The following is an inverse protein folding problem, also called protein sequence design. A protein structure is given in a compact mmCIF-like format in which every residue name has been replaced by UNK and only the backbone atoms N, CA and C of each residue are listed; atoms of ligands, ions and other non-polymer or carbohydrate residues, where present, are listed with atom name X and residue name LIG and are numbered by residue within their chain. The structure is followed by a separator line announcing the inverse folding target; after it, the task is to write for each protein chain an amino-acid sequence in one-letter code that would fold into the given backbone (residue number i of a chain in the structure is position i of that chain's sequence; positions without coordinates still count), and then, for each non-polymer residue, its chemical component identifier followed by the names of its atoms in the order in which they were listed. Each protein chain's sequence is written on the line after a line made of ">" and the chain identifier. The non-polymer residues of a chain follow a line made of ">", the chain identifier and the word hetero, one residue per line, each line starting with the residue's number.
data_IF_028761325023
#
_entry.id   IF_028761325023
#
_cell.length_a   1.000
_cell.length_b   1.000
_cell.length_c   1.000
_cell.angle_alpha   90.00
_cell.angle_beta   90.00
_cell.angle_gamma   90.00
#
_symmetry.space_group_name_H-M   'P 1'
#
loop_
_entity.id
_entity.type
_entity.pdbx_description
1 polymer ?
#
# COMPACT_ATOMS: atom_id res chain seq x y z
N UNK A 1 -43.84 19.78 6.75
CA UNK A 1 -42.98 20.74 8.12
C UNK A 1 -42.67 19.50 9.48
N UNK A 2 -43.38 19.04 9.55
CA UNK A 2 -42.54 18.00 10.74
C UNK A 2 -41.95 16.85 10.43
N UNK A 3 -41.83 16.44 9.04
CA UNK A 3 -41.04 15.62 8.22
C UNK A 3 -39.81 15.89 8.01
N UNK A 4 -39.07 17.28 7.48
CA UNK A 4 -38.49 17.56 6.79
C UNK A 4 -37.66 17.87 8.69
N UNK A 5 -37.60 18.39 9.50
CA UNK A 5 -37.00 18.67 10.37
C UNK A 5 -36.79 17.23 11.50
N UNK A 6 -37.39 16.10 11.17
CA UNK A 6 -37.36 14.98 11.93
C UNK A 6 -36.23 14.26 10.48
N UNK A 7 -36.53 14.53 9.20
CA UNK A 7 -35.13 13.93 8.31
C UNK A 7 -34.33 14.98 9.27
N UNK A 8 -33.69 15.96 8.54
CA UNK A 8 -32.74 16.54 9.48
C UNK A 8 -31.89 16.25 10.74
N UNK A 9 -32.87 16.42 11.42
CA UNK A 9 -32.60 15.40 12.80
C UNK A 9 -32.03 14.11 12.87
N UNK A 10 -32.91 13.11 12.07
CA UNK A 10 -31.92 11.81 11.73
C UNK A 10 -30.63 11.77 11.06
N UNK A 11 -30.43 12.80 10.08
CA UNK A 11 -29.34 12.61 8.90
C UNK A 11 -28.16 13.50 9.74
N UNK A 12 -28.37 14.24 10.76
CA UNK A 12 -27.37 14.85 11.66
C UNK A 12 -26.90 13.72 12.58
N UNK A 13 -27.80 12.76 13.38
CA UNK A 13 -27.37 11.95 14.30
C UNK A 13 -26.65 10.86 13.21
N UNK A 14 -27.36 10.17 12.12
CA UNK A 14 -26.07 9.30 11.62
C UNK A 14 -25.21 9.68 11.16
N UNK A 15 -24.92 10.92 10.72
CA UNK A 15 -23.35 11.64 10.31
C UNK A 15 -22.57 11.68 11.53
N UNK A 16 -23.09 11.89 12.44
CA UNK A 16 -22.66 12.22 13.94
C UNK A 16 -21.92 10.81 14.68
N UNK A 17 -22.43 10.10 14.36
CA UNK A 17 -22.81 8.57 14.78
C UNK A 17 -21.66 7.74 14.30
N UNK A 18 -21.95 8.21 12.54
CA UNK A 18 -21.15 7.69 11.34
C UNK A 18 -19.65 7.72 11.65
N UNK A 19 -19.62 9.01 11.57
CA UNK A 19 -17.87 9.63 11.51
C UNK A 19 -17.19 9.27 13.28
N UNK A 20 -17.57 9.78 14.21
CA UNK A 20 -16.96 8.83 14.77
C UNK A 20 -16.84 6.96 14.86
N UNK A 21 -18.07 6.35 14.59
CA UNK A 21 -17.00 5.21 13.91
C UNK A 21 -16.55 5.02 12.83
N UNK A 22 -16.56 5.93 12.16
CA UNK A 22 -15.01 6.19 11.03
C UNK A 22 -13.95 6.42 11.50
N UNK A 23 -13.93 7.20 12.36
CA UNK A 23 -12.57 7.28 12.97
C UNK A 23 -12.08 6.35 13.80
N UNK A 24 -12.90 5.61 14.60
CA UNK A 24 -12.41 4.09 15.56
C UNK A 24 -12.12 3.47 14.54
N UNK A 25 -12.89 3.13 13.63
CA UNK A 25 -12.15 2.17 12.55
C UNK A 25 -11.19 2.32 11.54
N UNK A 26 -10.52 3.77 11.64
CA UNK A 26 -9.67 4.22 10.58
C UNK A 26 -8.75 3.66 11.29
N UNK A 27 -8.76 4.07 12.72
CA UNK A 27 -7.15 3.05 13.89
C UNK A 27 -6.74 2.34 13.67
N UNK A 28 -7.86 1.18 13.41
CA UNK A 28 -8.34 0.37 13.38
C UNK A 28 -7.83 -0.95 12.17
N UNK A 29 -8.22 -0.28 11.06
CA UNK A 29 -8.03 -1.48 9.59
C UNK A 29 -6.85 -1.78 9.54
N UNK A 30 -5.42 -1.07 9.78
CA UNK A 30 -4.35 -1.16 9.43
C UNK A 30 -3.69 -1.35 10.57
N UNK A 31 -4.00 -2.17 11.55
CA UNK A 31 -3.65 -2.82 13.07
C UNK A 31 -3.10 -4.24 11.98
N UNK A 32 -1.19 -4.30 12.26
CA UNK A 32 -0.72 -5.76 11.92
C UNK A 32 -1.27 -6.59 12.65
N UNK A 33 -1.72 -7.99 11.82
CA UNK A 33 -2.23 -8.63 12.62
C UNK A 33 -0.71 -9.52 13.34
N UNK A 34 -1.25 -10.60 14.70
CA UNK A 34 -0.54 -11.34 14.96
C UNK A 34 0.34 -12.08 14.65
N UNK A 35 1.53 -13.00 14.67
CA UNK A 35 2.44 -13.57 14.26
C UNK A 35 1.41 -14.82 13.58
N UNK A 36 0.53 -15.35 14.65
CA UNK A 36 0.06 -16.70 14.55
C UNK A 36 -1.14 -16.59 13.19
N UNK A 37 -1.17 -15.17 12.43
CA UNK A 37 -1.92 -15.09 11.40
C UNK A 37 -1.29 -15.55 10.21
N UNK A 38 -0.30 -15.63 10.35
CA UNK A 38 0.31 -16.00 9.42
C UNK A 38 1.01 -17.31 9.02
N UNK A 39 1.15 -17.65 8.07
CA UNK A 39 2.10 -19.19 8.05
C UNK A 39 3.59 -18.92 7.70
N UNK A 40 4.35 -19.15 8.78
CA UNK A 40 5.56 -18.65 8.91
C UNK A 40 6.44 -19.64 7.88
N UNK A 41 6.29 -20.49 7.27
CA UNK A 41 7.19 -22.03 6.85
C UNK A 41 7.13 -21.11 5.49
N UNK A 42 6.30 -20.04 4.86
CA UNK A 42 6.34 -18.81 3.45
C UNK A 42 6.79 -17.79 3.60
N UNK A 43 7.31 -17.65 4.81
CA UNK A 43 7.71 -16.32 4.96
C UNK A 43 9.35 -16.02 4.80
N UNK A 44 10.04 -17.06 4.40
CA UNK A 44 11.64 -16.97 4.02
C UNK A 44 12.14 -15.99 3.22
N UNK A 45 13.64 -16.16 3.31
CA UNK A 45 14.15 -15.28 2.52
C UNK A 45 14.11 -15.28 0.72
N UNK A 46 13.91 -14.40 0.52
CA UNK A 46 13.54 -13.88 -1.26
C UNK A 46 14.23 -14.56 -1.82
N UNK A 47 14.34 -15.57 -3.10
CA UNK A 47 14.77 -16.42 -4.07
C UNK A 47 15.05 -15.85 -4.96
N UNK A 48 16.60 -15.19 -5.32
CA UNK A 48 17.15 -14.29 -5.93
C UNK A 48 18.23 -15.89 -6.60
N UNK A 49 17.99 -15.23 -7.84
CA UNK A 49 18.87 -16.70 -9.14
C UNK A 49 19.46 -15.36 -10.03
N UNK A 50 20.62 -15.56 -10.74
CA UNK A 50 21.26 -14.48 -11.19
C UNK A 50 21.11 -15.54 -13.09
N UNK A 51 20.17 -14.64 -13.65
CA UNK A 51 20.28 -14.64 -15.00
C UNK A 51 20.83 -14.12 -16.08
N UNK A 52 20.86 -14.96 -17.49
CA UNK A 52 21.79 -14.06 -18.60
C UNK A 52 20.00 -13.95 -19.39
N UNK A 53 19.10 -12.74 -19.37
CA UNK A 53 18.06 -12.38 -19.84
C UNK A 53 18.19 -10.97 -20.96
N UNK A 54 18.23 -11.36 -22.15
CA UNK A 54 18.16 -9.96 -23.23
C UNK A 54 17.17 -8.49 -22.47
N UNK A 55 17.70 -7.52 -22.38
CA UNK A 55 16.87 -6.51 -22.41
C UNK A 55 15.75 -6.68 -23.01
N UNK A 56 14.55 -5.77 -22.55
CA UNK A 56 12.99 -6.03 -22.98
C UNK A 56 12.27 -4.85 -23.28
N UNK A 57 11.59 -4.53 -23.97
CA UNK A 57 10.76 -2.91 -24.45
C UNK A 57 9.64 -3.96 -23.75
N UNK A 58 8.86 -2.63 -22.89
CA UNK A 58 7.64 -2.85 -22.49
C UNK A 58 7.09 -1.51 -22.71
N UNK A 59 5.71 -1.24 -22.85
CA UNK A 59 4.40 0.03 -23.28
C UNK A 59 3.74 0.59 -22.62
N UNK A 60 3.93 1.16 -21.08
CA UNK A 60 2.31 1.97 -20.64
C UNK A 60 1.96 3.35 -20.81
N UNK A 61 0.94 3.92 -21.36
CA UNK A 61 0.11 5.17 -21.72
C UNK A 61 1.14 5.81 -22.54
N UNK A 62 1.26 5.04 -24.17
CA UNK A 62 2.18 5.78 -25.07
C UNK A 62 3.52 5.70 -24.50
N UNK A 63 3.87 5.03 -23.51
CA UNK A 63 5.52 5.68 -23.10
C UNK A 63 6.23 4.14 -23.14
N UNK A 64 7.08 4.29 -23.74
CA UNK A 64 8.15 3.02 -24.13
C UNK A 64 9.21 3.45 -23.47
N UNK A 65 9.38 1.48 -22.46
CA UNK A 65 10.43 1.36 -21.08
C UNK A 65 11.08 0.17 -21.67
N UNK A 66 12.50 0.34 -21.34
CA UNK A 66 13.41 -0.33 -21.58
C UNK A 66 13.24 -1.59 -20.36
N UNK A 67 13.31 -2.27 -20.21
CA UNK A 67 13.53 -3.89 -18.84
C UNK A 67 14.70 -4.12 -19.08
N UNK A 68 15.80 -4.46 -18.27
CA UNK A 68 17.07 -4.85 -18.30
C UNK A 68 17.36 -5.99 -17.01
N UNK A 69 16.71 -7.25 -17.75
CA UNK A 69 16.50 -8.01 -15.80
C UNK A 69 17.77 -8.93 -15.87
N UNK A 70 18.06 -8.50 -14.25
CA UNK A 70 19.65 -8.98 -13.92
C UNK A 70 19.16 -10.44 -12.95
N UNK A 71 18.19 -10.67 -12.31
CA UNK A 71 17.91 -11.64 -11.15
C UNK A 71 16.35 -12.15 -11.57
N UNK A 72 16.06 -13.51 -11.60
CA UNK A 72 14.94 -14.14 -11.26
C UNK A 72 14.79 -14.27 -9.69
N UNK A 73 13.42 -13.17 -9.32
CA UNK A 73 13.40 -13.20 -8.31
C UNK A 73 11.54 -13.15 -7.85
N UNK A 74 11.41 -13.92 -6.21
CA UNK A 74 10.37 -14.16 -5.91
C UNK A 74 10.67 -14.03 -4.20
N UNK A 75 9.67 -12.86 -4.04
CA UNK A 75 9.45 -12.76 -2.74
C UNK A 75 7.98 -12.85 -1.93
N UNK A 76 7.96 -13.30 -0.39
CA UNK A 76 6.80 -14.14 0.18
C UNK A 76 7.27 -13.18 1.19
N UNK A 77 5.91 -12.15 1.80
CA UNK A 77 6.07 -11.23 2.80
C UNK A 77 5.39 -10.73 3.43
N UNK A 78 5.05 -10.03 4.23
CA UNK A 78 4.02 -8.92 4.93
C UNK A 78 4.35 -7.74 4.58
N UNK A 79 3.15 -7.01 3.94
CA UNK A 79 3.43 -5.70 3.69
C UNK A 79 3.31 -4.64 4.87
N UNK A 80 4.19 -3.72 5.52
CA UNK A 80 4.33 -3.37 6.34
C UNK A 80 3.59 -1.41 6.09
N UNK A 81 4.20 -1.01 5.07
CA UNK A 81 4.00 0.48 4.62
C UNK A 81 3.86 0.25 3.32
N UNK A 82 3.57 1.17 2.32
CA UNK A 82 3.50 1.56 1.17
C UNK A 82 3.40 2.88 1.03
N UNK A 83 3.81 3.00 -0.20
CA UNK A 83 3.81 4.35 -1.01
C UNK A 83 3.12 4.10 -2.39
N UNK A 84 2.31 5.06 -2.63
CA UNK A 84 1.40 4.88 -3.95
C UNK A 84 2.84 6.28 -4.68
N UNK A 85 3.04 6.13 -6.03
CA UNK A 85 3.25 6.76 -7.45
C UNK A 85 2.50 8.07 -6.67
N UNK A 86 2.88 8.85 -6.77
CA UNK A 86 2.30 10.28 -7.17
C UNK A 86 1.12 10.15 -7.91
N UNK A 87 0.58 9.58 -8.58
CA UNK A 87 -0.23 9.24 -9.91
C UNK A 87 -1.60 9.09 -9.82
N UNK A 88 -1.73 7.99 -8.79
CA UNK A 88 -3.77 7.42 -8.56
C UNK A 88 -4.87 8.51 -8.28
N UNK A 89 -4.36 9.13 -7.21
CA UNK A 89 -5.54 10.58 -7.07
C UNK A 89 -5.05 11.51 -8.26
N UNK A 90 -4.85 11.35 -8.94
CA UNK A 90 -4.38 12.60 -10.28
C UNK A 90 -5.13 12.54 -11.29
N UNK A 91 -5.93 11.64 -12.05
CA UNK A 91 -6.19 11.77 -12.85
C UNK A 91 -6.41 13.09 -13.49
N UNK A 92 -5.93 14.00 -12.79
CA UNK A 92 -6.44 15.55 -13.19
C UNK A 92 -5.06 16.59 -12.64
N UNK A 93 -4.01 16.15 -12.04
CA UNK A 93 -2.75 16.50 -11.79
C UNK A 93 -1.49 15.88 -12.28
N UNK A 94 -1.35 15.88 -13.93
CA UNK A 94 0.19 15.03 -14.44
C UNK A 94 1.08 16.89 -14.61
N UNK A 95 1.96 16.91 -13.18
CA UNK A 95 3.40 17.22 -13.74
C UNK A 95 4.66 17.09 -13.26
N UNK A 96 4.78 16.10 -12.55
CA UNK A 96 6.42 15.78 -11.94
C UNK A 96 7.08 14.55 -12.38
N UNK A 97 6.95 13.26 -12.17
CA UNK A 97 6.90 12.30 -12.89
C UNK A 97 6.30 11.27 -13.56
N UNK A 98 6.19 11.40 -15.04
CA UNK A 98 5.74 10.50 -16.01
C UNK A 98 6.47 9.17 -15.54
N UNK A 99 5.96 8.63 -14.80
CA UNK A 99 6.34 6.71 -14.72
C UNK A 99 5.13 6.11 -14.13
N UNK A 100 4.56 5.76 -15.26
CA UNK A 100 3.29 5.00 -15.57
C UNK A 100 3.52 3.66 -15.25
N UNK A 101 4.74 3.21 -15.31
CA UNK A 101 5.09 1.94 -14.75
C UNK A 101 5.44 1.24 -14.04
N UNK A 102 5.75 2.78 -12.93
CA UNK A 102 5.95 2.19 -11.66
C UNK A 102 4.58 2.80 -10.75
N UNK A 103 4.18 1.79 -10.17
CA UNK A 103 2.31 1.95 -9.62
C UNK A 103 2.20 2.38 -8.12
N UNK A 104 2.99 1.70 -7.39
CA UNK A 104 3.42 1.88 -5.94
C UNK A 104 4.17 0.73 -5.67
N UNK A 105 5.45 1.42 -4.29
CA UNK A 105 6.10 1.17 -3.99
C UNK A 105 5.80 0.35 -2.27
N UNK A 106 6.50 -1.12 -2.51
CA UNK A 106 5.77 -1.60 -1.01
C UNK A 106 6.96 -1.54 0.24
N UNK A 107 6.74 -1.29 0.85
CA UNK A 107 7.86 -2.15 2.19
C UNK A 107 7.41 -3.12 2.99
N UNK A 108 8.40 -4.23 2.63
CA UNK A 108 7.86 -5.70 3.06
C UNK A 108 9.44 -6.31 4.04
N UNK A 109 8.51 -7.13 5.04
CA UNK A 109 9.35 -7.92 5.65
C UNK A 109 8.99 -9.35 5.79
N UNK A 110 9.82 -10.06 6.44
CA UNK A 110 9.50 -11.45 6.43
C UNK A 110 10.63 -11.93 7.35
N UNK A 111 10.43 -13.37 7.59
CA UNK A 111 11.23 -14.31 8.70
C UNK A 111 11.11 -14.00 9.85
N UNK A 112 12.32 -13.79 10.85
CA UNK A 112 12.29 -13.51 12.17
C UNK A 112 11.59 -12.49 12.46
N UNK A 113 11.57 -11.15 11.61
CA UNK A 113 10.40 -9.81 12.09
C UNK A 113 9.30 -10.21 12.30
N UNK A 114 8.95 -11.01 11.29
CA UNK A 114 7.25 -11.53 10.86
C UNK A 114 6.83 -12.97 12.58
N UNK A 115 8.34 -13.83 12.56
CA UNK A 115 7.68 -14.88 13.64
C UNK A 115 7.67 -14.60 15.05
N UNK A 116 8.39 -13.25 15.35
CA UNK A 116 8.88 -12.90 16.91
C UNK A 116 8.21 -11.87 17.26
N UNK A 117 7.26 -11.11 16.22
CA UNK A 117 6.25 -10.19 16.48
C UNK A 117 6.23 -8.90 16.80
N UNK A 118 8.03 -8.56 16.61
CA UNK A 118 8.68 -7.57 16.83
C UNK A 118 8.43 -6.45 15.87
N UNK A 119 7.86 -6.56 14.42
CA UNK A 119 7.43 -5.65 13.98
C UNK A 119 5.61 -5.05 13.97
N UNK A 120 5.26 -5.45 14.79
CA UNK A 120 4.23 -4.77 15.52
C UNK A 120 4.35 -3.64 16.40
N UNK A 121 5.66 -3.59 17.40
CA UNK A 121 6.12 -2.87 17.66
C UNK A 121 6.99 -1.65 17.30
N UNK A 122 7.24 -1.85 15.82
CA UNK A 122 8.00 -0.81 14.61
C UNK A 122 6.85 0.11 14.20
N UNK A 123 7.73 1.13 14.13
CA UNK A 123 7.18 2.37 12.92
C UNK A 123 7.33 1.55 11.14
N UNK A 124 6.78 1.79 10.47
CA UNK A 124 7.23 1.56 9.23
C UNK A 124 6.80 2.92 8.50
N UNK A 125 7.39 3.57 7.58
CA UNK A 125 7.10 4.36 6.48
C UNK A 125 8.61 4.15 4.96
N UNK A 126 7.70 4.18 4.29
CA UNK A 126 8.07 4.30 3.17
C UNK A 126 7.89 5.52 1.31
N UNK A 127 9.22 5.91 1.20
CA UNK A 127 8.83 6.69 -0.33
C UNK A 127 9.28 5.63 -1.88
N UNK A 128 9.69 6.24 -2.33
CA UNK A 128 10.05 5.77 -3.78
C UNK A 128 11.57 5.60 -3.62
N UNK A 129 12.33 5.49 -2.60
CA UNK A 129 13.74 4.56 -2.58
C UNK A 129 13.92 3.89 -0.99
N UNK A 130 13.50 4.40 -0.12
CA UNK A 130 13.69 3.92 1.05
C UNK A 130 12.34 3.55 2.28
N UNK A 131 12.65 2.18 2.47
CA UNK A 131 11.77 1.83 3.60
C UNK A 131 12.09 1.98 4.98
N UNK A 132 11.95 2.83 5.53
CA UNK A 132 12.61 3.25 6.96
C UNK A 132 11.33 2.49 8.29
N UNK A 133 11.96 2.08 9.09
CA UNK A 133 11.31 1.13 10.23
C UNK A 133 12.23 2.27 11.54
N UNK A 134 11.30 2.08 12.85
CA UNK A 134 12.06 2.90 13.90
C UNK A 134 11.79 1.93 15.12
N UNK A 135 12.00 2.32 16.09
CA UNK A 135 11.47 1.61 17.17
C UNK A 135 11.98 2.32 18.75
N UNK A 136 11.38 2.06 19.83
CA UNK A 136 11.20 3.24 20.59
C UNK A 136 12.75 2.89 21.59
N UNK A 137 12.64 1.63 22.05
CA UNK A 137 13.58 0.78 22.80
C UNK A 137 14.69 0.01 22.41
N UNK A 138 15.98 -0.57 23.09
CA UNK A 138 16.86 -1.22 22.72
C UNK A 138 16.81 -3.11 22.56
N UNK A 139 15.27 -3.64 23.35
CA UNK A 139 14.85 -4.59 23.10
C UNK A 139 14.26 -5.32 21.99
N UNK A 140 13.28 -4.02 21.44
CA UNK A 140 12.56 -4.14 19.98
C UNK A 140 13.48 -4.01 19.03
N UNK A 141 14.61 -3.34 19.11
CA UNK A 141 15.64 -3.00 17.64
C UNK A 141 16.72 -4.26 17.87
N UNK A 142 17.24 -4.93 19.13
CA UNK A 142 17.70 -5.99 18.68
C UNK A 142 17.05 -7.72 18.53
N UNK A 143 15.49 -7.11 18.61
CA UNK A 143 14.80 -8.40 18.05
C UNK A 143 14.41 -8.17 16.28
N UNK A 144 14.72 -6.88 16.14
CA UNK A 144 14.38 -6.64 14.62
C UNK A 144 15.65 -6.85 13.87
N UNK A 145 15.62 -7.45 12.33
CA UNK A 145 16.82 -7.25 11.77
C UNK A 145 16.24 -6.93 10.39
N UNK A 146 17.02 -5.71 10.15
CA UNK A 146 17.35 -4.41 8.58
C UNK A 146 17.49 -5.53 7.37
N UNK A 147 18.05 -6.50 7.46
CA UNK A 147 18.07 -7.25 6.12
C UNK A 147 17.10 -8.15 6.15
N UNK A 148 16.02 -8.48 6.19
CA UNK A 148 14.75 -8.74 6.37
C UNK A 148 13.64 -7.96 6.42
N UNK A 149 14.14 -7.22 5.69
CA UNK A 149 13.19 -5.86 5.13
C UNK A 149 13.78 -5.49 3.67
N UNK A 150 12.68 -5.09 3.03
CA UNK A 150 13.21 -4.47 2.09
C UNK A 150 12.04 -3.53 1.21
N UNK A 151 12.37 -2.72 0.31
CA UNK A 151 11.60 -1.51 -0.26
C UNK A 151 12.09 -1.94 -1.85
N UNK A 152 10.10 -2.20 -2.44
CA UNK A 152 9.94 -2.81 -3.46
C UNK A 152 9.01 -2.19 -4.25
N UNK A 153 10.08 -1.26 -5.48
CA UNK A 153 9.63 -0.69 -6.79
C UNK A 153 9.16 -1.44 -7.85
N UNK A 154 7.80 -1.56 -7.87
CA UNK A 154 7.52 -2.86 -8.42
C UNK A 154 6.85 -1.97 -9.80
N UNK A 155 7.23 -2.98 -10.93
CA UNK A 155 7.08 -2.48 -11.93
C UNK A 155 5.95 -3.73 -13.09
N UNK A 156 5.17 -3.15 -13.75
CA UNK A 156 4.01 -4.01 -14.64
C UNK A 156 3.52 -3.03 -15.91
N UNK A 157 3.45 -3.73 -16.42
CA UNK A 157 2.29 -3.59 -17.73
C UNK A 157 0.95 -4.45 -17.81
N UNK A 158 1.47 -5.31 -16.61
CA UNK A 158 -0.37 -6.42 -16.83
C UNK A 158 -1.23 -5.84 -16.31
N UNK A 159 -2.36 -5.14 -16.77
CA UNK A 159 -3.23 -4.68 -15.60
C UNK A 159 -4.19 -5.01 -14.42
N UNK A 160 -3.94 -6.50 -14.44
CA UNK A 160 -4.69 -7.95 -13.54
C UNK A 160 -3.39 -7.56 -12.36
N UNK A 161 -2.36 -7.21 -12.80
CA UNK A 161 -1.06 -7.62 -11.37
C UNK A 161 -1.25 -6.07 -11.01
N UNK A 162 -1.77 -5.06 -11.84
CA UNK A 162 -2.11 -3.63 -11.27
C UNK A 162 -2.72 -3.77 -10.53
N UNK A 163 -3.85 -4.19 -10.55
CA UNK A 163 -5.46 -4.43 -9.86
C UNK A 163 -5.13 -4.90 -8.34
N UNK A 164 -4.27 -5.90 -8.65
CA UNK A 164 -3.81 -6.86 -7.39
C UNK A 164 -2.89 -5.98 -6.44
N UNK A 165 -2.04 -5.76 -6.81
CA UNK A 165 -0.96 -4.47 -6.37
C UNK A 165 -1.36 -3.66 -5.78
N UNK A 166 -2.28 -3.02 -6.50
CA UNK A 166 -2.82 -1.67 -5.91
C UNK A 166 -4.07 -1.75 -4.82
N UNK A 167 -4.30 -3.26 -4.67
CA UNK A 167 -4.95 -3.73 -3.32
C UNK A 167 -4.27 -4.04 -2.30
N UNK A 168 -2.98 -4.35 -2.19
CA UNK A 168 -2.15 -4.66 -1.26
C UNK A 168 -2.32 -3.75 -0.28
N UNK A 169 -2.10 -4.12 1.14
CA UNK A 169 -2.22 -3.18 2.28
C UNK A 169 -1.52 -3.62 3.06
N UNK A 170 -1.12 -2.65 4.44
CA UNK A 170 -0.80 -2.78 5.58
C UNK A 170 -0.98 -4.45 6.48
N UNK A 171 0.05 -5.24 6.96
CA UNK A 171 -0.50 -6.85 7.20
C UNK A 171 -0.80 -7.80 6.17
N UNK A 172 -1.17 -7.35 5.31
CA UNK A 172 -1.42 -8.67 3.96
C UNK A 172 0.11 -9.21 4.07
N UNK A 173 0.13 -10.81 4.18
CA UNK A 173 0.78 -11.72 3.07
C UNK A 173 0.66 -11.57 1.68
N UNK A 174 1.20 -11.04 1.36
CA UNK A 174 1.76 -10.96 -0.52
C UNK A 174 2.50 -12.19 -1.05
N UNK A 175 2.59 -12.49 -2.31
CA UNK A 175 3.71 -12.83 -2.64
C UNK A 175 3.88 -13.01 -4.26
N UNK A 176 5.23 -12.01 -4.86
CA UNK A 176 5.32 -11.65 -6.11
C UNK A 176 6.23 -12.22 -6.79
N UNK A 177 6.15 -12.54 -8.15
CA UNK A 177 7.51 -13.09 -8.84
C UNK A 177 7.69 -12.19 -9.91
N UNK A 178 9.05 -12.06 -10.56
CA UNK A 178 9.59 -11.06 -11.55
C UNK A 178 11.27 -11.45 -11.60
N UNK A 179 11.36 -10.60 -12.02
CA UNK A 179 12.73 -9.99 -12.10
C UNK A 179 13.16 -8.69 -11.53
N UNK A 180 14.33 -8.92 -10.92
CA UNK A 180 15.27 -8.06 -10.45
C UNK A 180 15.60 -7.01 -11.61
N UNK A 181 15.12 -5.97 -12.11
CA UNK A 181 15.11 -5.07 -13.11
C UNK A 181 15.97 -3.99 -13.03
N UNK A 182 17.15 -3.20 -14.00
CA UNK A 182 16.86 -1.51 -14.23
C UNK A 182 16.12 -1.67 -15.38
N UNK A 183 15.77 -0.19 -15.11
CA UNK A 183 14.61 -0.01 -16.23
C UNK A 183 14.89 1.66 -17.20
N UNK A 184 14.48 1.82 -17.95
CA UNK A 184 14.97 3.30 -18.44
C UNK A 184 13.51 3.84 -19.40
N UNK A 185 13.37 4.85 -19.01
CA UNK A 185 12.14 5.90 -20.11
C UNK A 185 13.17 6.42 -20.89
N UNK A 186 12.49 5.92 -22.49
CA UNK A 186 13.16 6.67 -23.47
C UNK A 186 12.66 7.91 -23.76
N UNK A 187 11.67 8.08 -23.37
CA UNK A 187 10.89 9.69 -23.71
C UNK A 187 11.13 10.94 -22.79
N UNK A 188 11.58 10.59 -21.72
CA UNK A 188 12.25 11.62 -20.54
C UNK A 188 13.78 11.31 -19.78
N UNK A 189 14.45 10.28 -20.75
CA UNK A 189 15.75 9.98 -20.38
C UNK A 189 15.87 9.64 -19.08
N UNK A 190 14.87 9.38 -18.47
CA UNK A 190 14.71 8.76 -16.88
C UNK A 190 15.41 7.43 -16.56
N UNK A 191 16.13 6.86 -16.03
CA UNK A 191 16.63 5.67 -15.62
C UNK A 191 16.56 5.14 -13.42
N UNK A 192 16.50 3.86 -13.71
CA UNK A 192 16.50 3.69 -12.08
C UNK A 192 17.08 2.29 -12.40
N UNK A 193 18.02 2.00 -11.81
CA UNK A 193 18.47 0.70 -11.01
C UNK A 193 17.83 -0.23 -10.25
N UNK A 194 18.63 -1.13 -9.58
CA UNK A 194 18.12 -1.99 -8.68
C UNK A 194 19.23 -2.83 -7.60
N UNK A 195 18.52 -2.82 -6.35
CA UNK A 195 19.52 -3.40 -5.34
C UNK A 195 19.13 -5.19 -5.64
N UNK A 196 20.79 -5.31 -5.47
CA UNK A 196 21.19 -7.04 -5.88
C UNK A 196 21.63 -7.48 -4.46
N UNK A 197 21.41 -6.59 -3.27
CA UNK A 197 22.19 -7.59 -2.04
C UNK A 197 21.55 -7.32 -1.15
N UNK A 198 21.43 -7.90 0.19
CA UNK A 198 20.20 -7.58 1.22
C UNK A 198 21.10 -6.65 2.62
N UNK A 199 22.61 -6.16 2.44
CA UNK A 199 23.07 -5.77 3.07
C UNK A 199 23.19 -4.16 3.06
N UNK A 200 22.95 -3.93 1.88
CA UNK A 200 22.35 -2.55 1.34
C UNK A 200 21.48 -1.54 1.88
N UNK A 201 21.81 -0.15 2.88
CA UNK A 201 21.23 0.27 3.56
C UNK A 201 20.49 1.78 2.44
N UNK A 202 19.53 2.56 3.18
CA UNK A 202 19.01 3.81 2.42
C UNK A 202 18.77 3.55 1.05
N UNK A 203 19.34 4.71 0.62
CA UNK A 203 18.52 4.93 -0.90
C UNK A 203 18.88 4.26 -2.00
N UNK A 204 20.04 3.75 -1.51
CA UNK A 204 20.38 2.18 -2.40
C UNK A 204 19.72 0.67 -2.45
N UNK A 205 19.33 0.41 -1.25
CA UNK A 205 18.29 -0.43 -0.79
C UNK A 205 16.88 -0.99 -1.71
N UNK A 206 16.66 -0.14 -2.41
CA UNK A 206 15.56 -0.99 -3.21
C UNK A 206 15.60 -1.35 -4.02
N UNK A 207 14.91 -2.25 -4.22
CA UNK A 207 14.44 -3.73 -4.57
C UNK A 207 13.64 -2.76 -6.28
N UNK A 208 14.28 -2.75 -7.21
CA UNK A 208 13.35 -2.49 -8.66
C UNK A 208 12.95 -3.45 -9.36
N UNK A 209 11.59 -4.62 -9.28
CA UNK A 209 11.12 -5.97 -9.76
C UNK A 209 10.30 -5.29 -11.17
N UNK A 210 10.78 -6.21 -12.16
CA UNK A 210 9.41 -6.45 -13.38
C UNK A 210 8.49 -7.54 -12.70
N UNK A 211 7.36 -7.00 -12.81
CA UNK A 211 6.37 -8.37 -11.93
C UNK A 211 5.85 -9.07 -13.07
N UNK A 212 6.34 -10.78 -13.24
CA UNK A 212 5.35 -11.57 -14.05
C UNK A 212 3.78 -12.07 -13.19
N UNK A 213 3.89 -12.16 -11.84
CA UNK A 213 3.03 -12.66 -10.76
C UNK A 213 2.71 -11.85 -9.50
N UNK A 214 1.90 -11.70 -8.94
CA UNK A 214 1.66 -10.88 -7.53
C UNK A 214 0.53 -11.48 -7.33
N UNK A 215 0.70 -12.12 -5.85
CA UNK A 215 -0.95 -12.28 -4.96
C UNK A 215 -1.05 -11.47 -3.86
N UNK A 216 -2.34 -11.91 -3.61
CA UNK A 216 -2.53 -11.34 -1.96
C UNK A 216 -2.95 -13.03 -1.64
N UNK A 217 -1.94 -13.98 -0.53
CA UNK A 217 -2.06 -14.82 -0.09
C UNK A 217 -3.05 -15.04 0.71
N UNK A 218 -3.27 -13.70 1.80
CA UNK A 218 -4.11 -13.32 2.86
C UNK A 218 -3.73 -12.15 3.35
N UNK A 219 -5.25 -11.55 2.94
CA UNK A 219 -5.66 -10.47 3.11
C UNK A 219 -5.83 -10.24 4.88
N UNK A 220 -5.30 -9.22 5.62
CA UNK A 220 -5.54 -8.24 6.80
C UNK A 220 -6.81 -8.13 6.92
N UNK A 221 -7.62 -7.41 8.21
CA UNK A 221 -8.34 -7.16 8.84
C UNK A 221 -9.22 -7.19 7.71
N UNK A 222 -9.67 -7.59 6.64
CA UNK A 222 -11.22 -7.36 5.44
C UNK A 222 -12.09 -7.43 6.08
N UNK A 223 -12.61 -8.01 7.35
CA UNK A 223 -14.23 -7.52 8.19
C UNK A 223 -14.17 -6.46 8.60
N UNK A 224 -13.14 -5.65 9.06
CA UNK A 224 -13.04 -4.09 9.77
C UNK A 224 -12.40 -3.30 8.70
N UNK A 225 -11.76 -3.61 7.26
CA UNK A 225 -11.79 -2.40 6.35
C UNK A 225 -12.57 -2.24 5.33
N UNK A 226 -13.86 -3.64 5.08
CA UNK A 226 -15.45 -3.52 4.59
C UNK A 226 -16.07 -3.15 5.78
N UNK A 227 -16.35 -3.26 6.90
CA UNK A 227 -16.99 -2.56 7.56
C UNK A 227 -16.69 -0.43 7.82
N UNK A 228 -15.14 -0.18 8.17
CA UNK A 228 -14.91 0.49 7.45
C UNK A 228 -15.36 1.71 6.05
N UNK A 229 -15.22 0.82 5.29
CA UNK A 229 -15.21 1.50 3.74
C UNK A 229 -16.95 1.69 3.89
N UNK A 230 -17.86 0.60 4.51
CA UNK A 230 -19.62 0.91 4.63
C UNK A 230 -19.76 1.92 5.39
N UNK A 231 -19.31 2.34 6.57
CA UNK A 231 -19.33 3.47 7.59
C UNK A 231 -18.99 4.82 7.03
N UNK A 232 -18.07 5.17 6.20
CA UNK A 232 -17.12 6.25 5.43
C UNK A 232 -18.50 6.68 4.74
N UNK A 233 -19.06 5.08 3.86
CA UNK A 233 -19.69 6.06 2.26
C UNK A 233 -21.08 6.33 3.16
N UNK A 234 -22.19 5.24 4.48
CA UNK A 234 -23.17 5.85 5.24
C UNK A 234 -22.94 7.20 5.66
N UNK A 235 -21.55 7.62 6.48
CA UNK A 235 -21.55 9.22 7.16
C UNK A 235 -20.78 10.10 5.67
N UNK A 236 -21.31 9.69 4.57
CA UNK A 236 -21.08 10.71 3.33
C UNK A 236 -21.70 11.01 2.62
N UNK A 237 -22.83 9.87 2.91
CA UNK A 237 -24.13 10.41 2.51
C UNK A 237 -25.46 10.52 3.29
N UNK A 238 -24.97 10.53 4.43
CA UNK A 238 -25.42 11.54 5.84
C UNK A 238 -25.59 12.83 5.81
N UNK A 239 -23.96 12.87 5.41
CA UNK A 239 -23.76 14.40 5.77
C UNK A 239 -24.10 14.99 4.79
N UNK A 240 -24.33 14.62 3.42
CA UNK A 240 -25.07 15.11 2.00
C UNK A 240 -26.76 15.51 2.88
N UNK A 241 -27.21 14.49 2.96
CA UNK A 241 -28.31 14.03 3.25
C UNK A 241 -29.03 15.31 4.49
N UNK A 242 -27.97 15.55 5.67
CA UNK A 242 -28.04 16.40 6.78
C UNK A 242 -28.31 17.96 5.88
N UNK A 243 -27.45 18.60 4.67
CA UNK A 243 -27.41 19.45 4.74
C UNK A 243 -28.61 20.13 3.35
N UNK A 244 -28.67 19.03 2.66
CA UNK A 244 -30.15 18.96 2.09
C UNK A 244 -31.46 19.12 2.77
N UNK A 245 -32.00 18.75 3.95
CA UNK A 245 -32.82 18.65 4.98
C UNK A 245 -32.61 19.60 5.46
N UNK A 246 -31.32 20.38 6.35
CA UNK A 246 -31.25 21.77 6.89
C UNK A 246 -31.47 22.77 5.73
N UNK A 247 -31.17 23.06 4.55
CA UNK A 247 -31.48 23.64 4.04
C UNK A 247 -33.19 23.48 3.74
N UNK A 248 -34.14 23.05 3.91
CA UNK A 248 -35.20 22.60 3.52
C UNK A 248 -36.16 23.02 4.36
N UNK A 249 -35.15 23.07 5.98
CA UNK A 249 -36.16 23.08 7.06
C UNK A 249 -36.78 24.61 7.68
N UNK A 250 -37.33 24.75 7.71
CA UNK A 250 -37.60 26.53 7.84
C UNK A 250 -37.35 26.66 9.43
N UNK A 251 -36.41 28.28 9.15
CA UNK A 251 -35.56 28.70 10.00
C UNK A 251 -36.64 28.83 12.01
N UNK A 252 -35.87 28.24 12.23
CA UNK A 252 -36.88 28.17 14.41
C UNK A 252 -36.50 29.17 14.47
N UNK A 253 -37.69 30.24 14.39
CA UNK A 253 -37.72 31.20 15.41
C UNK A 253 -37.83 30.55 16.48
N UNK A 254 -36.68 30.89 17.60
CA UNK A 254 -36.59 30.77 19.08
C UNK A 254 -37.68 31.60 19.37
N UNK A 255 -38.53 31.73 20.41
CA UNK A 255 -39.57 32.57 21.69
C UNK A 255 -38.91 32.44 22.36
#
# INVERSE_FOLDING_TARGET
>A
MATSSFFEQLFKWLFIVGALLTVALYFKKDRLPEPTFYDLGYLDEPVQAKINAEPFKTHVNDQEYTITPLYDYELHGVVVSYSDADAFTNIWHHKRWQDFLNLRDLCVIWGKNVGSGVYRQMKFHNDSWTCWASWQDYETGSLFKMNALSNNHLLTDDDRIKKALMSAEPGDHIRFKGVLAEYANKSNNFFRGTSITRDDTGNGACETVYLKEFEIVKKANRGIRKLYGLTKWLTIVSFFGFLIFFAIAPVRIRH
#
